data_IF_660117607648
#
_entry.id   IF_660117607648
#
_cell.length_a   1.000
_cell.length_b   1.000
_cell.length_c   1.000
_cell.angle_alpha   90.00
_cell.angle_beta   90.00
_cell.angle_gamma   90.00
#
_symmetry.space_group_name_H-M   'P 1'
#
loop_
_entity.id
_entity.type
_entity.pdbx_description
1 polymer ?
#
# COMPACT_ATOMS: atom_id res chain seq x y z
N UNK A 1 4.22 -3.57 -3.07
CA UNK A 1 3.59 -4.50 -4.33
C UNK A 1 2.45 -5.32 -3.57
N UNK A 2 2.54 -6.19 -2.50
CA UNK A 2 1.39 -6.75 -1.77
C UNK A 2 -0.43 -5.71 -2.05
N UNK A 3 -0.09 -4.51 -1.08
CA UNK A 3 -0.93 -3.50 -1.10
C UNK A 3 -1.46 -3.08 -2.85
N UNK A 4 -0.88 -2.48 -3.40
CA UNK A 4 -1.71 -2.70 -5.18
C UNK A 4 -2.69 -3.58 -5.73
N UNK A 5 -2.12 -5.11 -5.02
CA UNK A 5 -2.61 -6.00 -5.91
C UNK A 5 -3.94 -6.26 -4.89
N UNK A 6 -3.87 -5.90 -3.22
CA UNK A 6 -5.27 -6.37 -2.84
C UNK A 6 -6.08 -5.20 -3.29
N UNK A 7 -5.96 -4.09 -3.25
CA UNK A 7 -6.37 -3.18 -3.59
C UNK A 7 -7.55 -2.98 -4.98
N UNK A 8 -6.54 -3.77 -5.79
CA UNK A 8 -7.33 -3.53 -7.13
C UNK A 8 -7.94 -5.08 -7.28
N UNK A 9 -7.96 -6.48 -6.53
CA UNK A 9 -8.68 -7.30 -6.20
C UNK A 9 -9.85 -6.75 -5.59
N UNK A 10 -9.49 -6.07 -4.59
CA UNK A 10 -11.33 -5.31 -3.85
C UNK A 10 -11.99 -4.24 -4.48
N UNK A 11 -11.86 -3.60 -5.50
CA UNK A 11 -11.58 -2.94 -6.21
C UNK A 11 -12.79 -3.48 -7.36
N UNK A 12 -12.15 -4.15 -8.08
CA UNK A 12 -12.70 -5.06 -9.24
C UNK A 12 -13.90 -5.88 -9.15
N UNK A 13 -13.70 -6.41 -7.56
CA UNK A 13 -14.76 -7.15 -7.26
C UNK A 13 -15.96 -6.44 -6.52
N UNK A 14 -15.82 -5.19 -5.94
CA UNK A 14 -16.83 -3.66 -5.69
C UNK A 14 -17.63 -3.04 -7.10
N UNK A 15 -16.85 -2.67 -8.15
CA UNK A 15 -17.11 -2.16 -8.93
C UNK A 15 -17.47 -2.94 -10.43
N UNK A 16 -16.98 -4.32 -10.18
CA UNK A 16 -17.49 -5.15 -11.26
C UNK A 16 -16.90 -4.60 -12.75
N UNK A 17 -15.94 -3.25 -12.86
CA UNK A 17 -15.34 -2.87 -13.88
C UNK A 17 -13.46 -3.50 -13.99
N UNK A 18 -13.84 -3.27 -15.37
CA UNK A 18 -12.29 -3.99 -16.49
C UNK A 18 -11.24 -4.00 -15.47
N UNK A 19 -10.61 -4.79 -15.48
CA UNK A 19 -9.48 -5.05 -14.78
C UNK A 19 -7.85 -4.62 -14.75
N UNK A 20 -8.20 -4.01 -15.80
CA UNK A 20 -6.94 -3.24 -16.35
C UNK A 20 -6.89 -1.92 -16.29
N UNK A 21 -8.23 -1.23 -16.12
CA UNK A 21 -8.59 0.31 -15.65
C UNK A 21 -8.87 -0.23 -14.43
N UNK A 22 -8.98 -0.64 -13.98
CA UNK A 22 -8.75 -0.83 -12.14
C UNK A 22 -7.37 -1.06 -11.54
N UNK A 23 -6.36 -2.09 -12.36
CA UNK A 23 -5.45 -1.68 -12.23
C UNK A 23 -4.65 -0.33 -12.15
N UNK A 24 -4.71 -0.27 -13.62
CA UNK A 24 -3.98 1.68 -13.66
C UNK A 24 -4.55 2.70 -12.67
N UNK A 25 -5.59 2.37 -12.26
CA UNK A 25 -6.29 3.57 -11.27
C UNK A 25 -5.74 3.67 -10.40
N UNK A 26 -5.94 2.04 -9.39
CA UNK A 26 -4.87 1.96 -8.34
C UNK A 26 -3.40 2.47 -8.53
N UNK A 27 -3.10 1.93 -9.27
CA UNK A 27 -1.24 2.63 -9.86
C UNK A 27 -1.44 3.74 -9.39
N UNK A 28 -1.72 4.60 -10.15
CA UNK A 28 -1.82 6.34 -10.67
C UNK A 28 -2.04 6.84 -8.85
N UNK A 29 -3.13 6.43 -7.93
CA UNK A 29 -3.40 6.68 -6.93
C UNK A 29 -1.94 6.28 -5.91
N UNK A 30 -1.85 5.06 -6.20
CA UNK A 30 -0.70 4.79 -4.85
C UNK A 30 0.27 5.59 -5.01
N UNK A 31 0.87 6.19 -6.66
CA UNK A 31 2.10 6.86 -7.46
C UNK A 31 1.54 8.34 -6.89
N UNK A 32 0.42 8.81 -6.29
CA UNK A 32 -0.33 10.01 -6.13
C UNK A 32 0.02 10.76 -7.47
N UNK A 33 -0.23 10.66 -8.71
CA UNK A 33 0.15 10.55 -10.27
C UNK A 33 -1.42 11.42 -10.66
N UNK A 34 -2.19 11.59 -9.78
CA UNK A 34 -3.78 12.34 -10.31
C UNK A 34 -3.99 11.75 -11.65
N UNK A 35 -3.76 10.82 -12.67
CA UNK A 35 -4.43 10.43 -13.88
C UNK A 35 -5.08 9.22 -13.48
N UNK A 36 -6.40 9.88 -14.38
CA UNK A 36 -7.32 8.58 -14.42
C UNK A 36 -7.54 8.04 -15.52
N UNK A 37 -8.14 6.97 -15.81
CA UNK A 37 -8.63 6.14 -16.80
C UNK A 37 -10.23 7.12 -17.53
N UNK A 38 -10.85 7.47 -16.16
CA UNK A 38 -12.01 8.23 -16.74
C UNK A 38 -12.98 7.19 -15.85
N UNK A 39 -12.90 6.18 -15.00
CA UNK A 39 -13.50 5.69 -14.01
C UNK A 39 -14.11 6.46 -12.71
N UNK A 40 -13.19 6.93 -12.18
CA UNK A 40 -13.31 7.54 -10.98
C UNK A 40 -14.47 8.00 -10.33
N UNK A 41 -15.25 8.77 -11.35
CA UNK A 41 -16.08 9.71 -11.24
C UNK A 41 -17.41 8.83 -11.25
N UNK A 42 -17.35 7.37 -11.59
CA UNK A 42 -18.34 6.67 -11.49
C UNK A 42 -18.51 5.03 -10.67
N UNK A 43 -17.36 5.54 -9.76
CA UNK A 43 -17.33 4.51 -8.71
C UNK A 43 -18.42 5.25 -7.36
N UNK A 44 -18.48 3.83 -6.86
CA UNK A 44 -19.84 3.91 -5.56
C UNK A 44 -18.99 4.24 -4.86
N UNK A 45 -19.69 4.38 -3.63
CA UNK A 45 -19.30 5.07 -2.19
C UNK A 45 -18.10 4.38 -1.65
N UNK A 46 -18.29 2.87 -1.75
CA UNK A 46 -17.16 2.17 -1.07
C UNK A 46 -16.05 2.26 -2.05
N UNK A 47 -16.00 2.11 -3.37
CA UNK A 47 -14.90 2.38 -4.35
C UNK A 47 -14.22 3.68 -4.23
N UNK A 48 -14.71 4.49 -4.08
CA UNK A 48 -14.14 5.96 -3.52
C UNK A 48 -13.19 5.62 -2.10
N UNK A 49 -13.94 5.40 -1.29
CA UNK A 49 -13.35 5.16 -0.29
C UNK A 49 -12.05 4.57 0.09
N UNK A 50 -12.44 3.45 -0.81
CA UNK A 50 -10.85 2.66 -1.00
C UNK A 50 -10.04 3.68 -2.01
N UNK A 51 -9.99 3.97 -2.67
CA UNK A 51 -9.09 4.92 -3.75
C UNK A 51 -8.56 6.39 -2.90
N UNK A 52 -9.25 6.60 -2.04
CA UNK A 52 -8.70 7.61 -0.91
C UNK A 52 -7.66 7.15 -0.19
N UNK A 53 -8.09 5.93 0.33
CA UNK A 53 -6.72 5.19 1.42
C UNK A 53 -5.94 4.28 0.86
N UNK A 54 -6.38 4.56 -0.71
CA UNK A 54 -4.72 4.24 -1.70
C UNK A 54 -4.12 5.08 -2.14
N UNK A 55 -4.98 6.73 -2.32
CA UNK A 55 -3.98 7.54 -2.20
C UNK A 55 -2.86 8.32 -0.67
N UNK A 56 -3.47 8.07 0.21
CA UNK A 56 -3.08 8.43 1.41
C UNK A 56 -1.72 7.63 2.01
N UNK A 57 -1.84 5.85 1.39
CA UNK A 57 -0.95 5.13 1.74
C UNK A 57 0.07 5.25 0.58
N UNK A 58 -0.50 5.26 -0.66
CA UNK A 58 0.62 6.25 -1.47
C UNK A 58 1.45 7.08 -1.00
N UNK A 59 1.03 8.61 -0.36
CA UNK A 59 1.36 10.07 0.13
C UNK A 59 2.37 9.92 1.04
N UNK A 60 2.12 9.04 2.11
CA UNK A 60 3.16 8.35 3.15
C UNK A 60 4.13 7.85 2.66
N UNK A 61 4.07 6.59 1.82
CA UNK A 61 4.78 5.91 0.91
C UNK A 61 5.21 4.97 2.07
N UNK A 62 5.59 3.39 1.32
CA UNK A 62 5.82 2.49 1.72
C UNK A 62 6.82 2.27 3.29
N UNK A 63 7.38 2.67 2.81
CA UNK A 63 8.71 2.94 3.88
C UNK A 63 7.94 3.91 5.44
N UNK A 64 7.53 4.80 4.55
CA UNK A 64 6.32 5.50 6.02
C UNK A 64 5.84 4.90 6.97
N UNK A 65 4.77 4.13 6.09
CA UNK A 65 4.14 3.17 6.76
C UNK A 65 4.72 2.04 7.88
N UNK A 66 6.03 1.65 7.06
CA UNK A 66 6.62 0.56 7.97
C UNK A 66 7.25 0.86 9.14
N UNK A 67 7.64 2.32 8.74
CA UNK A 67 8.06 2.80 10.20
C UNK A 67 7.23 2.89 10.82
N UNK A 68 6.05 3.77 10.45
CA UNK A 68 4.76 3.91 11.26
C UNK A 68 4.71 2.23 12.14
N UNK A 69 4.76 1.54 11.52
CA UNK A 69 3.87 0.05 12.06
C UNK A 69 5.18 -0.65 13.00
N UNK A 70 6.51 -0.10 12.59
CA UNK A 70 7.45 -0.98 13.40
C UNK A 70 7.41 0.32 15.08
N UNK A 71 6.91 -1.05 16.04
CA UNK A 71 7.18 -0.54 17.42
C UNK A 71 9.13 -0.25 17.82
N UNK A 72 8.46 1.08 18.43
CA UNK A 72 10.05 0.93 18.99
C UNK A 72 10.53 0.12 20.10
N UNK A 73 11.20 -0.90 19.39
CA UNK A 73 11.96 -1.54 20.64
C UNK A 73 12.61 -0.62 21.50
N UNK A 74 12.58 -0.71 22.65
CA UNK A 74 13.72 0.00 23.96
C UNK A 74 14.75 -0.52 23.63
N UNK A 75 15.97 0.31 23.27
CA UNK A 75 17.30 0.05 23.73
C UNK A 75 17.34 -1.31 24.51
N UNK A 76 17.75 -2.26 23.86
CA UNK A 76 17.91 -3.89 24.76
C UNK A 76 19.16 -3.12 25.92
N UNK A 77 19.50 -2.87 26.66
CA UNK A 77 19.96 -2.60 27.43
C UNK A 77 20.87 -3.90 28.04
N UNK A 78 20.91 -5.14 27.48
CA UNK A 78 21.20 -6.19 27.52
C UNK A 78 21.98 -6.72 26.48
N UNK A 79 23.63 -6.63 26.48
CA UNK A 79 24.44 -6.78 25.52
C UNK A 79 24.67 -8.28 25.35
N UNK A 80 24.19 -9.25 24.56
CA UNK A 80 24.15 -10.77 24.44
C UNK A 80 26.13 -10.74 23.85
N UNK A 81 26.51 -11.63 24.51
CA UNK A 81 28.05 -12.11 24.15
C UNK A 81 28.32 -12.39 22.69
N UNK A 82 29.11 -11.41 21.99
CA UNK A 82 29.18 -11.93 20.33
C UNK A 82 30.32 -13.00 20.29
N UNK A 83 29.69 -14.12 19.40
CA UNK A 83 30.07 -15.05 19.84
C UNK A 83 30.24 -15.37 17.77
N UNK A 84 31.51 -15.94 17.76
CA UNK A 84 32.41 -15.24 16.31
C UNK A 84 31.48 -16.56 15.68
N UNK A 85 30.35 -16.44 14.76
CA UNK A 85 29.87 -17.57 13.75
C UNK A 85 31.15 -17.62 12.61
N UNK A 86 32.00 -18.76 12.42
CA UNK A 86 32.30 -18.98 11.09
C UNK A 86 31.72 -19.72 9.70
N UNK A 87 31.72 -18.85 9.15
CA UNK A 87 31.30 -18.53 8.22
C UNK A 87 32.35 -19.31 6.86
N UNK A 88 32.32 -20.76 6.53
CA UNK A 88 32.96 -21.69 5.84
C UNK A 88 32.10 -21.52 4.43
#
# INVERSE_FOLDING_TARGET
MGLIITMTILLSYVEGEDFIKVLFEVVSAFGTVGLSTGITSSLSIAGKIIIIITMFTGRIGPLGLALSLIQKREPEIIKYPEEKIMVG
#
